data_IF_341749238874
#
_entry.id   IF_341749238874
#
_cell.length_a   1.000
_cell.length_b   1.000
_cell.length_c   1.000
_cell.angle_alpha   90.00
_cell.angle_beta   90.00
_cell.angle_gamma   90.00
#
_symmetry.space_group_name_H-M   'P 1'
#
loop_
_entity.id
_entity.type
_entity.pdbx_description
1 polymer ?
#
# COMPACT_ATOMS: atom_id res chain seq x y z
N UNK A 1 -9.53 -21.52 10.56
CA UNK A 1 -7.94 -21.10 9.66
C UNK A 1 -7.68 -19.57 10.05
N UNK A 2 -6.67 -19.82 10.78
CA UNK A 2 -6.13 -17.82 11.30
C UNK A 2 -5.06 -17.45 9.98
N UNK A 3 -5.31 -16.48 9.45
CA UNK A 3 -4.53 -16.03 8.20
C UNK A 3 -4.43 -14.82 8.61
N UNK A 4 -4.16 -13.71 7.59
CA UNK A 4 -3.48 -12.37 7.84
C UNK A 4 -3.76 -11.87 6.69
N UNK A 5 -4.98 -10.85 6.07
CA UNK A 5 -5.13 -10.07 4.78
C UNK A 5 -4.23 -8.64 4.43
N UNK A 6 -3.44 -8.95 3.80
CA UNK A 6 -2.87 -7.53 3.18
C UNK A 6 -3.89 -7.08 2.23
N UNK A 7 -4.07 -5.67 2.60
CA UNK A 7 -5.39 -4.75 2.59
C UNK A 7 -4.59 -3.84 1.25
N UNK A 8 -4.00 -3.51 0.02
CA UNK A 8 -3.33 -2.37 -1.06
C UNK A 8 -4.76 -1.61 -0.93
N UNK A 9 -5.11 -0.33 -1.20
CA UNK A 9 -5.40 0.88 -1.30
C UNK A 9 -4.74 1.65 -2.42
N UNK A 10 -5.30 1.81 -3.59
CA UNK A 10 -4.30 2.39 -4.52
C UNK A 10 -5.33 3.77 -5.30
N UNK A 11 -4.35 5.03 -4.87
CA UNK A 11 -5.44 6.07 -5.49
C UNK A 11 -4.45 6.95 -6.92
N UNK A 12 -5.28 6.32 -7.84
CA UNK A 12 -4.67 6.94 -9.18
C UNK A 12 -5.29 7.89 -9.52
N UNK A 13 -4.14 8.96 -9.75
CA UNK A 13 -4.53 10.48 -10.30
C UNK A 13 -4.83 10.17 -11.71
N UNK A 14 -6.11 10.54 -11.70
CA UNK A 14 -7.25 10.59 -13.46
C UNK A 14 -8.32 9.87 -13.21
N UNK A 15 -8.46 8.54 -12.33
CA UNK A 15 -9.52 7.45 -12.79
C UNK A 15 -10.68 8.18 -12.33
N UNK A 16 -11.78 8.52 -13.09
CA UNK A 16 -12.83 8.58 -12.34
C UNK A 16 -13.44 7.94 -11.77
N UNK A 17 -13.36 6.68 -11.37
CA UNK A 17 -13.99 5.49 -10.30
C UNK A 17 -13.36 5.69 -9.05
N UNK A 18 -12.97 5.80 -8.54
CA UNK A 18 -12.51 5.71 -7.08
C UNK A 18 -11.18 5.19 -7.06
N UNK A 19 -10.59 4.84 -5.43
CA UNK A 19 -9.12 3.67 -5.43
C UNK A 19 -9.67 2.68 -5.84
N UNK A 20 -8.36 1.76 -6.50
CA UNK A 20 -8.61 0.77 -6.59
C UNK A 20 -7.60 -0.61 -5.47
N UNK A 21 -8.88 -0.92 -5.28
CA UNK A 21 -8.31 -2.03 -3.91
C UNK A 21 -7.94 -3.73 -4.64
N UNK A 22 -6.68 -3.87 -3.46
CA UNK A 22 -6.31 -5.24 -3.87
C UNK A 22 -6.02 -6.15 -2.72
N UNK A 23 -6.54 -7.54 -2.66
CA UNK A 23 -6.81 -8.09 -1.25
C UNK A 23 -6.14 -9.54 -1.14
N UNK A 24 -5.00 -9.76 -0.21
CA UNK A 24 -4.46 -11.09 -0.87
C UNK A 24 -4.45 -11.86 0.41
N UNK A 25 -4.83 -12.75 0.93
CA UNK A 25 -4.43 -13.71 2.15
C UNK A 25 -3.49 -14.42 2.54
N UNK A 26 -2.45 -14.17 3.48
CA UNK A 26 -1.23 -14.87 3.68
C UNK A 26 -1.42 -15.67 4.60
N UNK A 27 -0.84 -16.42 5.09
CA UNK A 27 -0.20 -17.41 6.05
C UNK A 27 -0.32 -16.70 7.20
N UNK A 28 0.20 -15.78 7.63
CA UNK A 28 0.64 -15.46 9.23
C UNK A 28 0.85 -13.63 8.89
N UNK A 29 1.00 -13.14 9.84
CA UNK A 29 1.22 -11.43 10.61
C UNK A 29 2.84 -10.92 9.46
N UNK A 30 3.67 -11.97 10.13
CA UNK A 30 4.64 -11.82 9.62
C UNK A 30 4.91 -12.26 7.76
N UNK A 31 4.72 -12.91 7.45
CA UNK A 31 4.56 -12.68 5.98
C UNK A 31 3.64 -11.59 5.59
N UNK A 32 2.63 -11.30 5.52
CA UNK A 32 1.86 -9.81 5.76
C UNK A 32 2.36 -8.78 5.42
N UNK A 33 3.21 -8.56 6.50
CA UNK A 33 4.03 -7.43 6.88
C UNK A 33 5.69 -6.92 5.97
N UNK A 34 6.15 -8.67 5.63
CA UNK A 34 7.27 -8.43 4.76
C UNK A 34 6.69 -7.91 3.49
N UNK A 35 5.60 -8.96 3.26
CA UNK A 35 4.74 -8.39 1.70
C UNK A 35 4.47 -7.18 2.02
N UNK A 36 3.59 -6.41 2.88
CA UNK A 36 3.13 -4.68 3.07
C UNK A 36 4.64 -4.21 2.50
N UNK A 37 5.42 -4.46 2.93
CA UNK A 37 6.85 -3.67 2.87
C UNK A 37 7.41 -3.76 1.05
N UNK A 38 7.33 -4.85 1.00
CA UNK A 38 7.22 -5.18 -0.90
C UNK A 38 6.58 -4.39 -1.52
N UNK A 39 5.59 -4.99 -1.43
CA UNK A 39 4.71 -4.13 -2.31
C UNK A 39 4.73 -2.68 -2.20
N UNK A 40 4.66 -2.18 -1.32
CA UNK A 40 4.78 -0.13 -0.79
C UNK A 40 5.96 0.01 -1.87
N UNK A 41 7.37 -1.06 -1.65
CA UNK A 41 8.62 -0.56 -2.49
C UNK A 41 8.50 0.04 -3.94
N UNK A 42 7.68 -1.48 -4.08
CA UNK A 42 7.38 -2.11 -5.80
C UNK A 42 6.47 -0.58 -6.36
N UNK A 43 5.63 -0.12 -5.41
CA UNK A 43 4.23 0.85 -5.92
C UNK A 43 5.42 2.45 -5.61
N UNK A 44 6.28 2.41 -4.69
CA UNK A 44 7.19 3.51 -5.00
C UNK A 44 8.00 3.59 -6.21
N UNK A 45 8.44 2.45 -6.74
CA UNK A 45 9.62 2.07 -7.58
C UNK A 45 8.45 2.54 -9.03
N UNK A 46 7.43 2.25 -9.05
CA UNK A 46 6.71 2.54 -10.32
C UNK A 46 5.87 4.12 -10.28
N UNK A 47 5.68 4.35 -8.97
CA UNK A 47 5.36 6.13 -9.04
C UNK A 47 6.22 6.78 -9.29
N UNK A 48 8.07 6.93 -8.99
CA UNK A 48 9.19 6.96 -9.27
C UNK A 48 9.44 7.42 -11.05
N UNK A 49 8.75 6.50 -11.42
CA UNK A 49 9.14 6.28 -12.87
C UNK A 49 8.10 7.03 -13.49
N UNK A 50 6.96 7.60 -13.13
CA UNK A 50 5.66 7.78 -13.42
C UNK A 50 5.34 9.37 -12.69
N UNK A 51 6.44 9.95 -12.29
CA UNK A 51 6.36 11.10 -11.46
C UNK A 51 7.69 11.85 -11.51
N UNK A 52 7.13 13.14 -11.77
CA UNK A 52 8.31 14.17 -11.89
C UNK A 52 8.36 14.62 -10.33
N UNK A 53 7.87 14.36 -9.61
CA UNK A 53 8.18 14.92 -8.58
C UNK A 53 8.60 13.99 -7.05
N UNK A 54 8.95 13.97 -5.90
CA UNK A 54 9.56 13.25 -4.42
C UNK A 54 8.29 12.05 -4.75
N UNK A 55 8.80 10.89 -4.22
CA UNK A 55 7.70 9.60 -3.68
C UNK A 55 8.24 9.40 -2.76
N UNK A 56 7.79 9.25 -1.73
CA UNK A 56 8.07 9.16 0.27
C UNK A 56 7.16 7.73 0.28
N UNK A 57 7.63 6.86 1.23
CA UNK A 57 7.12 5.50 1.80
C UNK A 57 7.29 6.13 3.30
N UNK A 58 6.08 5.92 4.20
CA UNK A 58 6.15 6.27 5.22
C UNK A 58 5.36 5.07 6.16
N UNK A 59 5.44 5.14 7.39
CA UNK A 59 4.90 3.94 8.46
C UNK A 59 4.11 5.06 9.02
N UNK A 60 2.52 4.53 9.07
CA UNK A 60 1.49 5.26 9.59
C UNK A 60 1.11 4.29 10.73
N UNK A 61 1.36 4.55 11.84
CA UNK A 61 0.64 3.41 12.52
C UNK A 61 1.01 2.08 12.03
N UNK A 62 0.21 0.92 12.24
CA UNK A 62 -0.03 -0.06 11.76
C UNK A 62 0.19 0.02 9.70
N UNK A 63 0.20 0.90 9.17
CA UNK A 63 0.08 0.72 7.70
C UNK A 63 0.93 1.34 7.54
N UNK A 64 1.11 1.49 6.05
CA UNK A 64 2.45 2.17 4.85
C UNK A 64 2.03 2.87 3.93
N UNK A 65 2.10 3.93 3.90
CA UNK A 65 1.82 4.90 3.02
C UNK A 65 2.56 5.30 2.18
N UNK A 66 2.51 5.00 0.47
CA UNK A 66 3.23 5.75 -0.50
C UNK A 66 1.90 7.26 -0.77
N UNK A 67 3.38 8.47 -0.45
CA UNK A 67 3.05 9.60 -1.03
C UNK A 67 3.89 10.65 -2.07
N UNK A 68 2.97 11.19 -3.10
CA UNK A 68 3.83 11.90 -3.99
C UNK A 68 3.45 13.17 -3.63
N UNK A 69 4.52 14.37 -4.22
CA UNK A 69 4.49 15.78 -4.49
C UNK A 69 5.04 16.40 -3.05
N UNK A 70 4.85 17.95 -3.10
CA UNK A 70 5.10 18.79 -2.29
C UNK A 70 4.10 19.12 -1.18
N UNK A 71 3.00 18.61 -1.42
CA UNK A 71 1.81 18.32 -0.97
C UNK A 71 1.52 17.00 -0.09
N UNK A 72 2.22 16.12 -0.21
CA UNK A 72 2.12 14.56 0.25
C UNK A 72 0.61 13.81 -0.05
N UNK A 73 0.49 14.03 -1.50
CA UNK A 73 -0.61 13.26 -1.82
C UNK A 73 -0.91 11.63 -1.26
N UNK A 74 -1.69 11.17 -0.88
CA UNK A 74 -1.61 9.81 -1.09
C UNK A 74 -1.52 9.07 -1.97
N UNK A 75 -1.06 7.89 -2.66
CA UNK A 75 -1.22 7.47 -3.71
C UNK A 75 -1.25 5.78 -3.27
N UNK A 76 -0.75 5.30 -2.05
CA UNK A 76 -1.38 3.99 -1.98
C UNK A 76 -1.75 4.17 0.04
N UNK A 77 -2.19 2.90 0.14
CA UNK A 77 -1.80 3.00 2.05
C UNK A 77 -2.03 1.25 1.53
N UNK A 78 -1.56 0.49 2.81
CA UNK A 78 -1.34 -1.05 2.64
C UNK A 78 -1.54 -1.05 4.18
N UNK A 79 -2.33 -2.02 4.38
CA UNK A 79 -2.16 -2.16 5.68
C UNK A 79 -2.61 -4.14 5.98
N UNK A 80 -2.24 -4.58 7.09
CA UNK A 80 -2.64 -6.06 7.19
C UNK A 80 -3.19 -6.26 8.57
N UNK A 81 -4.17 -7.27 7.92
CA UNK A 81 -5.61 -7.32 9.20
C UNK A 81 -5.37 -8.94 9.12
N UNK A 82 -5.57 -9.32 10.97
CA UNK A 82 -5.97 -10.19 10.83
C UNK A 82 -7.13 -10.71 10.89
N UNK A 83 -7.59 -11.89 10.22
CA UNK A 83 -8.73 -12.89 10.02
C UNK A 83 -8.83 -13.75 11.10
N UNK A 84 -9.46 -13.46 11.85
CA UNK A 84 -9.73 -14.65 12.88
C UNK A 84 -11.27 -15.21 12.48
N UNK A 85 -11.44 -16.77 12.22
CA UNK A 85 -12.77 -17.05 11.85
C UNK A 85 -12.71 -18.27 12.57
#
# INVERSE_FOLDING_TARGET
MSGSLLVVITYLAGASWGPANSLALLPSLLECTRSRVLVAASIQAVARSNSTTSVEVIEDGDDVVVRAGAVGREMARLSCVTVQK
#
